data_IF_153781042972
#
_entry.id   IF_153781042972
#
_cell.length_a   1.000
_cell.length_b   1.000
_cell.length_c   1.000
_cell.angle_alpha   90.00
_cell.angle_beta   90.00
_cell.angle_gamma   90.00
#
_symmetry.space_group_name_H-M   'P 1'
#
loop_
_entity.id
_entity.type
_entity.pdbx_description
1 polymer ?
#
# COMPACT_ATOMS: atom_id res chain seq x y z
N UNK A 1 9.66 30.64 25.94
CA UNK A 1 8.51 29.54 26.08
C UNK A 1 9.39 28.79 25.01
N UNK A 2 9.10 27.16 24.72
CA UNK A 2 9.74 26.06 23.81
C UNK A 2 8.34 25.79 23.24
N UNK A 3 8.54 25.50 21.77
CA UNK A 3 7.95 24.72 21.28
C UNK A 3 8.25 24.43 19.84
N UNK A 4 9.01 22.52 20.47
CA UNK A 4 9.56 22.30 19.36
C UNK A 4 9.06 21.45 17.95
N UNK A 5 9.85 22.24 17.31
CA UNK A 5 9.20 21.79 15.95
C UNK A 5 9.95 20.46 15.36
N UNK A 6 9.60 19.62 15.77
CA UNK A 6 10.08 18.13 15.60
C UNK A 6 9.04 17.22 14.45
N UNK A 7 8.15 17.22 14.41
CA UNK A 7 7.57 16.89 13.07
C UNK A 7 7.85 16.70 11.71
N UNK A 8 9.11 17.45 11.40
CA UNK A 8 8.80 17.84 9.78
C UNK A 8 10.18 16.56 9.37
N UNK A 9 10.83 16.69 9.98
CA UNK A 9 12.35 15.87 9.62
C UNK A 9 11.89 14.39 9.36
N UNK A 10 11.04 13.57 10.42
CA UNK A 10 10.61 12.37 10.19
C UNK A 10 9.76 11.76 8.97
N UNK A 11 8.98 13.10 8.43
CA UNK A 11 8.20 12.89 7.04
C UNK A 11 8.92 12.55 5.95
N UNK A 12 10.00 13.56 5.50
CA UNK A 12 11.18 13.69 4.78
C UNK A 12 12.26 12.64 5.01
N UNK A 13 12.22 11.89 5.63
CA UNK A 13 13.09 10.93 5.87
C UNK A 13 12.24 9.83 5.57
N UNK A 14 10.88 9.89 5.88
CA UNK A 14 10.29 8.39 5.93
C UNK A 14 10.29 8.32 4.09
N UNK A 15 9.89 9.42 3.59
CA UNK A 15 9.43 10.14 2.07
C UNK A 15 10.81 9.37 1.16
N UNK A 16 12.07 9.73 1.58
CA UNK A 16 13.30 9.54 1.27
C UNK A 16 13.72 8.06 1.27
N UNK A 17 13.71 7.86 2.30
CA UNK A 17 13.88 6.33 3.04
C UNK A 17 13.10 5.39 1.46
N UNK A 18 11.52 5.99 1.27
CA UNK A 18 10.94 5.00 0.70
C UNK A 18 11.12 5.05 -0.79
N UNK A 19 11.42 6.35 -1.39
CA UNK A 19 12.12 6.47 -2.78
C UNK A 19 13.41 6.39 -2.83
N UNK A 20 14.40 5.71 -1.86
CA UNK A 20 16.08 5.20 -1.90
C UNK A 20 15.87 3.49 -2.34
N UNK A 21 14.23 2.97 -1.85
CA UNK A 21 14.15 1.94 -1.82
C UNK A 21 13.25 1.24 -3.26
N UNK A 22 12.79 2.03 -4.13
CA UNK A 22 12.23 1.64 -5.38
C UNK A 22 13.23 1.65 -6.32
N UNK A 23 14.37 2.69 -6.00
CA UNK A 23 15.60 2.81 -6.80
C UNK A 23 16.39 1.58 -7.29
N UNK A 24 16.59 0.03 -6.06
CA UNK A 24 16.91 -0.82 -6.51
C UNK A 24 16.30 -2.33 -7.00
N UNK A 25 16.93 -2.56 -8.36
CA UNK A 25 16.39 -3.75 -8.88
C UNK A 25 15.22 -3.73 -9.16
N UNK A 26 13.96 -2.41 -10.01
CA UNK A 26 12.79 -3.79 -10.51
C UNK A 26 13.22 -4.21 -11.38
N UNK A 27 11.66 -5.20 -11.73
CA UNK A 27 12.04 -6.22 -12.64
C UNK A 27 11.54 -4.87 -14.44
N UNK A 28 11.78 -5.16 -15.30
CA UNK A 28 11.61 -5.57 -16.17
C UNK A 28 10.39 -5.18 -16.47
N UNK A 29 9.52 -4.61 -16.19
CA UNK A 29 7.92 -4.55 -16.23
C UNK A 29 7.53 -4.14 -14.87
N UNK A 30 7.93 -4.03 -13.82
CA UNK A 30 7.59 -3.41 -12.54
C UNK A 30 6.70 -2.16 -13.05
N UNK A 31 5.63 -2.14 -12.52
CA UNK A 31 4.39 -0.75 -12.31
C UNK A 31 3.91 -0.99 -10.98
N UNK A 32 4.36 0.61 -10.08
CA UNK A 32 3.81 0.18 -8.87
C UNK A 32 2.07 0.13 -8.64
N UNK A 33 1.78 -0.45 -7.95
CA UNK A 33 0.82 -0.96 -7.73
C UNK A 33 -0.45 0.26 -7.63
N UNK A 34 -0.37 1.20 -7.64
CA UNK A 34 -1.19 2.74 -7.72
C UNK A 34 -1.31 2.91 -9.16
N UNK A 35 0.02 2.58 -10.03
CA UNK A 35 -0.47 2.81 -11.75
C UNK A 35 -0.74 1.46 -12.42
N UNK A 36 -0.74 0.55 -11.79
CA UNK A 36 -1.17 -0.96 -12.31
C UNK A 36 -3.03 -0.98 -12.26
N UNK A 37 -3.28 -0.45 -10.71
CA UNK A 37 -4.37 0.03 -10.78
C UNK A 37 -5.43 0.81 -11.54
N UNK A 38 -4.25 2.11 -11.61
CA UNK A 38 -5.22 3.02 -12.22
C UNK A 38 -5.13 2.58 -13.87
N UNK A 39 -4.48 1.92 -14.77
CA UNK A 39 -4.90 1.41 -16.15
C UNK A 39 -5.50 0.17 -16.40
N UNK A 40 -5.81 -0.52 -15.40
CA UNK A 40 -6.62 -1.01 -15.14
C UNK A 40 -8.32 -0.43 -14.90
N UNK A 41 -7.92 0.67 -14.55
CA UNK A 41 -9.60 1.19 -13.81
C UNK A 41 -10.19 1.02 -12.70
N UNK A 42 -8.99 0.68 -12.23
CA UNK A 42 -9.60 0.68 -10.35
C UNK A 42 -9.34 2.33 -9.71
N UNK A 43 -11.07 2.82 -9.21
CA UNK A 43 -10.50 3.69 -8.52
C UNK A 43 -11.19 3.05 -7.39
N UNK A 44 -11.01 4.33 -6.02
CA UNK A 44 -11.12 4.43 -4.33
C UNK A 44 -12.28 4.04 -4.69
N UNK A 45 -13.22 3.23 -3.89
CA UNK A 45 -14.18 3.10 -3.29
C UNK A 45 -14.85 4.13 -1.93
N UNK A 46 -15.81 4.26 -1.57
CA UNK A 46 -16.24 5.27 -0.36
C UNK A 46 -15.90 3.85 0.76
N UNK A 47 -16.52 2.50 0.44
CA UNK A 47 -16.73 1.53 0.65
C UNK A 47 -15.58 0.48 0.96
N UNK A 48 -14.41 0.54 0.93
CA UNK A 48 -13.92 -0.76 0.59
C UNK A 48 -13.44 -1.86 1.47
N UNK A 49 -13.70 -3.15 1.00
CA UNK A 49 -13.68 -4.03 1.17
C UNK A 49 -12.85 -4.58 2.17
N UNK A 50 -12.98 -5.00 3.27
CA UNK A 50 -12.00 -5.56 4.19
C UNK A 50 -11.89 -6.84 4.43
N UNK A 51 -10.41 -6.95 4.58
CA UNK A 51 -10.13 -8.46 4.81
C UNK A 51 -10.34 -8.86 5.96
N UNK A 52 -11.39 -9.67 6.26
CA UNK A 52 -11.82 -10.26 7.65
C UNK A 52 -11.57 -11.60 8.27
N UNK A 53 -10.77 -12.45 7.45
CA UNK A 53 -10.23 -13.26 7.74
C UNK A 53 -10.01 -14.41 7.14
N UNK A 54 -9.88 -15.40 7.22
CA UNK A 54 -9.35 -16.95 6.39
C UNK A 54 -10.77 -17.99 6.88
N UNK A 55 -10.77 -18.65 5.47
CA UNK A 55 -11.76 -19.94 5.46
C UNK A 55 -11.32 -21.00 4.30
N UNK A 56 -11.97 -22.11 5.41
CA UNK A 56 -11.32 -23.17 4.06
C UNK A 56 -12.90 -23.43 3.36
N UNK A 57 -13.02 -23.81 2.59
CA UNK A 57 -13.73 -23.95 1.44
C UNK A 57 -13.27 -25.48 0.83
N UNK A 58 -13.64 -26.72 0.62
CA UNK A 58 -13.31 -27.88 0.06
C UNK A 58 -11.50 -28.03 0.35
N UNK A 59 -11.57 -27.92 1.55
CA UNK A 59 -9.70 -28.41 1.87
C UNK A 59 -9.01 -27.13 1.13
N UNK A 60 -9.54 -26.29 0.42
CA UNK A 60 -8.87 -24.75 -0.08
C UNK A 60 -8.87 -23.64 1.09
N UNK A 61 -8.21 -22.93 1.16
CA UNK A 61 -7.72 -21.73 1.72
C UNK A 61 -7.98 -20.21 1.53
N UNK A 62 -9.16 -19.89 1.46
CA UNK A 62 -9.53 -18.53 1.49
C UNK A 62 -9.38 -17.21 1.76
N UNK A 63 -8.88 -16.01 2.03
CA UNK A 63 -9.21 -14.78 2.57
C UNK A 63 -10.60 -14.51 1.98
N UNK A 64 -11.14 -14.19 3.03
CA UNK A 64 -12.61 -13.46 3.25
C UNK A 64 -12.63 -12.04 3.31
N UNK A 65 -13.58 -11.05 2.62
CA UNK A 65 -13.09 -10.11 2.14
C UNK A 65 -14.63 -9.54 2.46
N UNK A 66 -15.10 -8.07 3.36
CA UNK A 66 -16.53 -7.94 3.87
C UNK A 66 -16.48 -6.54 3.53
N UNK A 67 -17.63 -5.98 2.79
CA UNK A 67 -17.96 -4.50 2.68
C UNK A 67 -18.55 -4.21 3.89
#
# INVERSE_FOLDING_TARGET
MRYANQKSSTETELIEQKLSQTAKGMPLHWVPEQEANFDAGYMPTDTPARCTGTTRIEGKLYKVFQI
#
